data_IF_940973780572
#
_entry.id   IF_940973780572
#
_cell.length_a   1.000
_cell.length_b   1.000
_cell.length_c   1.000
_cell.angle_alpha   90.00
_cell.angle_beta   90.00
_cell.angle_gamma   90.00
#
_symmetry.space_group_name_H-M   'P 1'
#
loop_
_entity.id
_entity.type
_entity.pdbx_description
1 polymer ?
#
# COMPACT_ATOMS: atom_id res chain seq x y z
N UNK A 1 13.78 23.04 14.28
CA UNK A 1 14.70 23.27 13.39
C UNK A 1 14.30 22.94 11.74
N UNK A 2 13.18 23.53 10.90
CA UNK A 2 13.09 22.80 10.00
C UNK A 2 13.99 22.17 8.95
N UNK A 3 14.67 21.17 8.82
CA UNK A 3 15.10 20.12 8.17
C UNK A 3 14.44 19.69 6.99
N UNK A 4 14.99 20.78 5.53
CA UNK A 4 14.59 20.74 4.05
C UNK A 4 15.31 19.66 3.98
N UNK A 5 14.92 18.03 4.30
CA UNK A 5 16.06 17.36 3.41
C UNK A 5 16.04 17.85 1.81
N UNK A 6 17.40 17.96 1.40
CA UNK A 6 18.13 18.12 0.25
C UNK A 6 17.25 17.32 -1.24
N UNK A 7 16.47 18.22 -1.61
CA UNK A 7 15.71 17.22 -3.12
C UNK A 7 17.13 16.88 -3.91
N UNK A 8 17.00 15.42 -3.64
CA UNK A 8 17.85 14.86 -4.66
C UNK A 8 17.06 14.41 -5.95
N UNK A 9 18.05 15.37 -6.94
CA UNK A 9 17.42 15.23 -8.28
C UNK A 9 16.72 13.08 -8.81
N UNK A 10 15.98 12.98 -9.40
CA UNK A 10 15.63 11.19 -9.78
C UNK A 10 17.15 10.65 -10.17
N UNK A 11 17.32 9.72 -10.24
CA UNK A 11 18.62 9.12 -10.36
C UNK A 11 18.11 9.08 -11.88
N UNK A 12 19.50 8.14 -12.98
CA UNK A 12 19.80 8.21 -14.45
C UNK A 12 18.51 6.86 -14.67
N UNK A 13 18.84 5.76 -13.66
CA UNK A 13 18.26 4.55 -13.39
C UNK A 13 16.58 4.91 -13.66
N UNK A 14 16.19 5.41 -12.51
CA UNK A 14 15.03 5.73 -12.38
C UNK A 14 14.19 6.62 -13.13
N UNK A 15 14.67 7.37 -13.97
CA UNK A 15 14.37 8.24 -15.03
C UNK A 15 14.29 7.43 -16.04
N UNK A 16 15.51 6.73 -16.80
CA UNK A 16 15.16 5.69 -17.39
C UNK A 16 13.80 5.12 -17.28
N UNK A 17 13.85 4.13 -16.32
CA UNK A 17 12.83 2.91 -15.73
C UNK A 17 11.48 3.85 -15.99
N UNK A 18 11.57 5.01 -15.36
CA UNK A 18 9.98 5.91 -15.88
C UNK A 18 9.42 6.41 -16.86
N UNK A 19 11.06 6.59 -18.31
CA UNK A 19 10.29 7.13 -19.31
C UNK A 19 9.91 5.87 -20.02
N UNK A 20 10.96 4.31 -19.68
CA UNK A 20 10.04 3.35 -20.46
C UNK A 20 8.68 2.75 -19.79
N UNK A 21 8.17 2.70 -18.65
CA UNK A 21 7.08 2.73 -18.45
C UNK A 21 6.30 4.04 -18.75
N UNK A 22 5.87 5.51 -19.04
CA UNK A 22 5.77 6.15 -19.99
C UNK A 22 5.07 5.52 -20.76
N UNK A 23 6.23 5.11 -22.08
CA UNK A 23 6.10 5.01 -23.16
C UNK A 23 5.41 3.59 -23.73
N UNK A 24 5.87 2.33 -22.86
CA UNK A 24 4.61 1.32 -22.39
C UNK A 24 3.31 1.43 -22.54
N UNK A 25 3.00 2.62 -21.18
CA UNK A 25 1.59 3.01 -20.97
C UNK A 25 0.99 3.61 -22.03
N UNK A 26 1.19 4.54 -22.47
CA UNK A 26 0.38 5.41 -23.40
C UNK A 26 0.74 4.30 -24.62
N UNK A 27 1.38 3.53 -25.14
CA UNK A 27 1.09 2.68 -26.66
C UNK A 27 0.10 1.66 -26.23
N UNK A 28 0.07 0.98 -24.73
CA UNK A 28 -0.89 -0.01 -24.88
C UNK A 28 -2.19 0.06 -24.34
N UNK A 29 -2.80 1.17 -24.36
CA UNK A 29 -4.36 1.73 -23.53
C UNK A 29 -4.24 0.84 -22.25
N UNK A 30 -3.66 1.00 -21.46
CA UNK A 30 -3.63 0.37 -20.21
C UNK A 30 -5.29 0.76 -19.77
N UNK A 31 -5.47 1.99 -19.23
CA UNK A 31 -6.79 2.80 -18.86
C UNK A 31 -8.42 1.56 -19.78
N UNK A 32 -7.88 1.53 -21.19
CA UNK A 32 -8.94 0.53 -21.89
C UNK A 32 -9.12 -1.34 -21.89
N UNK A 33 -7.67 -1.64 -21.04
CA UNK A 33 -7.88 -2.70 -20.82
C UNK A 33 -8.71 -2.50 -19.60
N UNK A 34 -8.46 -1.43 -18.47
CA UNK A 34 -9.25 -1.82 -17.24
C UNK A 34 -10.97 -1.79 -17.72
N UNK A 35 -11.06 -1.26 -18.25
CA UNK A 35 -12.56 -0.92 -18.28
C UNK A 35 -13.36 -2.20 -19.14
N UNK A 36 -12.16 -2.98 -20.26
CA UNK A 36 -12.75 -3.93 -20.90
C UNK A 36 -12.53 -5.38 -19.81
N UNK A 37 -11.83 -5.19 -18.24
CA UNK A 37 -11.88 -6.25 -17.70
C UNK A 37 -10.45 -7.47 -18.06
N UNK A 38 -9.94 -6.84 -19.35
CA UNK A 38 -9.06 -7.63 -19.74
C UNK A 38 -7.90 -7.70 -18.60
N UNK A 39 -7.40 -6.64 -18.25
CA UNK A 39 -6.34 -6.36 -16.74
C UNK A 39 -6.73 -7.62 -15.80
N UNK A 40 -8.09 -7.85 -15.71
CA UNK A 40 -8.58 -8.88 -14.34
C UNK A 40 -8.12 -10.17 -15.37
N UNK A 41 -8.35 -10.48 -16.15
CA UNK A 41 -7.64 -11.82 -17.18
C UNK A 41 -6.65 -11.68 -16.68
N UNK A 42 -6.74 -13.20 -15.83
CA UNK A 42 -5.20 -13.49 -15.13
C UNK A 42 -3.99 -13.17 -16.05
N UNK A 43 -3.10 -12.40 -15.59
CA UNK A 43 -1.83 -12.75 -16.65
C UNK A 43 -1.56 -13.67 -16.09
N UNK A 44 -1.00 -14.60 -16.84
CA UNK A 44 -0.42 -15.74 -16.20
C UNK A 44 0.47 -15.66 -15.62
N UNK A 45 0.74 -15.74 -14.70
CA UNK A 45 2.05 -15.53 -13.88
C UNK A 45 2.66 -16.88 -13.76
N UNK A 46 3.98 -16.78 -13.74
CA UNK A 46 5.12 -17.61 -13.71
C UNK A 46 4.94 -18.31 -12.35
N UNK A 47 4.79 -19.85 -11.67
CA UNK A 47 4.80 -20.52 -10.46
C UNK A 47 5.74 -19.36 -9.93
N UNK A 48 5.71 -18.82 -8.89
CA UNK A 48 6.48 -18.68 -7.63
C UNK A 48 7.01 -19.33 -6.97
N UNK A 49 8.20 -19.03 -6.85
CA UNK A 49 9.58 -19.75 -6.06
C UNK A 49 9.45 -19.43 -4.35
N UNK A 50 8.98 -19.93 -3.86
CA UNK A 50 9.39 -20.02 -2.00
C UNK A 50 11.05 -19.59 -2.27
N UNK A 51 11.35 -18.19 -1.36
CA UNK A 51 12.74 -18.56 -1.27
C UNK A 51 13.54 -19.47 -0.57
N UNK A 52 14.73 -19.90 -0.69
CA UNK A 52 15.37 -20.53 0.29
C UNK A 52 15.02 -19.82 1.69
N UNK A 53 15.11 -20.97 2.90
CA UNK A 53 14.82 -19.97 4.46
C UNK A 53 13.18 -19.66 4.47
N UNK A 54 12.04 -19.63 3.55
CA UNK A 54 11.22 -19.37 3.98
C UNK A 54 10.34 -20.98 3.35
N UNK A 55 8.73 -20.28 4.48
CA UNK A 55 7.81 -21.26 4.27
C UNK A 55 6.60 -20.73 3.75
N UNK A 56 6.01 -20.99 2.62
CA UNK A 56 4.97 -20.40 2.27
C UNK A 56 3.42 -21.31 2.79
N UNK A 57 2.88 -21.17 3.60
CA UNK A 57 0.96 -21.32 3.87
C UNK A 57 0.21 -20.58 2.98
N UNK A 58 -0.93 -21.85 2.14
CA UNK A 58 -1.78 -20.97 1.84
C UNK A 58 -3.16 -21.28 2.68
N UNK A 59 -4.11 -20.11 2.90
CA UNK A 59 -4.67 -20.12 3.81
C UNK A 59 -6.25 -19.60 3.30
N UNK A 60 -7.63 -20.84 3.00
CA UNK A 60 -8.62 -20.41 2.71
C UNK A 60 -9.50 -19.85 3.66
N UNK A 61 -9.87 -18.48 3.46
CA UNK A 61 -10.88 -18.17 4.28
C UNK A 61 -12.32 -18.56 3.45
N UNK A 62 -13.35 -17.90 4.43
CA UNK A 62 -15.14 -18.43 3.51
C UNK A 62 -14.98 -17.37 2.17
N UNK A 63 -14.55 -16.72 2.38
CA UNK A 63 -14.63 -15.49 0.55
C UNK A 63 -13.46 -15.17 0.24
N UNK A 64 -12.06 -15.34 0.84
CA UNK A 64 -11.48 -14.71 0.01
C UNK A 64 -10.07 -15.75 0.65
N UNK A 65 -8.55 -15.98 -0.12
CA UNK A 65 -7.55 -16.71 0.28
C UNK A 65 -6.49 -15.77 1.01
N UNK A 66 -5.75 -16.32 1.46
CA UNK A 66 -4.79 -15.42 2.27
C UNK A 66 -3.66 -16.20 2.38
N UNK A 67 -2.44 -16.01 2.03
CA UNK A 67 -0.92 -16.23 2.00
C UNK A 67 -0.25 -15.70 3.70
N UNK A 68 0.90 -17.41 3.91
CA UNK A 68 1.16 -17.13 5.22
C UNK A 68 2.82 -17.43 4.97
N UNK A 69 3.51 -15.98 5.12
CA UNK A 69 4.92 -16.52 4.71
C UNK A 69 5.75 -16.13 6.40
N UNK A 70 6.28 -17.58 6.64
CA UNK A 70 7.48 -17.47 7.54
C UNK A 70 8.87 -17.76 6.95
N UNK A 71 9.75 -17.28 8.11
CA UNK A 71 11.29 -17.55 7.77
C UNK A 71 11.37 -18.85 9.02
N UNK A 72 12.45 -19.52 8.20
CA UNK A 72 12.75 -20.71 8.90
C UNK A 72 13.68 -20.46 10.17
N UNK A 73 13.84 -19.01 10.28
CA UNK A 73 14.82 -18.42 11.44
C UNK A 73 14.48 -17.38 11.96
N UNK A 74 12.60 -17.04 12.66
CA UNK A 74 12.02 -15.80 13.25
C UNK A 74 12.70 -15.40 14.65
N UNK A 75 13.40 -14.03 14.40
CA UNK A 75 13.79 -13.65 15.85
C UNK A 75 12.43 -12.20 16.11
N UNK A 76 11.35 -12.27 15.31
CA UNK A 76 10.22 -11.06 15.55
C UNK A 76 9.38 -11.96 15.95
N UNK A 77 8.77 -11.16 16.96
CA UNK A 77 7.40 -11.21 17.91
C UNK A 77 6.72 -10.43 17.40
N UNK A 78 6.61 -9.94 16.21
CA UNK A 78 5.32 -9.15 15.48
C UNK A 78 5.19 -9.86 14.25
N UNK A 79 4.32 -8.82 13.62
CA UNK A 79 3.64 -9.56 12.42
C UNK A 79 3.26 -8.47 11.18
N UNK A 80 3.18 -8.81 10.07
CA UNK A 80 2.75 -7.94 9.30
C UNK A 80 1.93 -8.50 8.63
N UNK A 81 0.41 -7.29 8.00
CA UNK A 81 -0.38 -7.66 7.79
C UNK A 81 -0.48 -6.94 6.31
N UNK A 82 0.04 -7.38 5.06
CA UNK A 82 0.06 -6.94 3.82
C UNK A 82 -1.33 -7.11 2.65
N UNK A 83 -1.98 -5.53 2.69
CA UNK A 83 -2.51 -5.10 1.74
C UNK A 83 -2.01 -5.14 0.74
N UNK A 84 -2.56 -5.53 -0.62
CA UNK A 84 -1.92 -5.29 -1.80
C UNK A 84 -2.85 -3.86 -2.77
N UNK A 85 -2.28 -3.65 -3.23
CA UNK A 85 -2.83 -2.49 -4.36
C UNK A 85 -3.29 -3.45 -5.58
N UNK A 86 -3.89 -2.39 -6.93
CA UNK A 86 -4.33 -2.99 -7.48
C UNK A 86 -5.42 -1.90 -7.75
N UNK A 87 -6.31 -0.92 -7.24
CA UNK A 87 -7.09 -0.16 -7.51
C UNK A 87 -8.64 -0.88 -6.98
N UNK A 88 -8.37 -1.84 -6.21
CA UNK A 88 -9.67 -2.23 -5.84
C UNK A 88 -10.44 -3.42 -6.97
N UNK A 89 -9.56 -3.79 -8.04
CA UNK A 89 -9.89 -4.57 -9.04
C UNK A 89 -8.74 -5.52 -9.68
N UNK A 90 -7.72 -5.32 -8.96
CA UNK A 90 -6.92 -6.19 -9.50
C UNK A 90 -6.47 -7.12 -8.18
N UNK A 91 -6.11 -8.34 -8.48
CA UNK A 91 -5.80 -9.02 -7.57
C UNK A 91 -4.65 -8.91 -7.16
N UNK A 92 -4.19 -9.74 -6.12
CA UNK A 92 -2.65 -10.03 -5.54
C UNK A 92 -1.70 -10.88 -6.90
N UNK A 93 -0.62 -10.54 -6.83
CA UNK A 93 0.71 -11.28 -7.69
C UNK A 93 1.88 -11.26 -7.63
N UNK A 94 2.74 -12.22 -7.93
CA UNK A 94 3.97 -12.30 -7.45
C UNK A 94 4.44 -11.24 -6.84
N UNK A 95 4.54 -9.58 -7.29
CA UNK A 95 5.20 -9.08 -6.89
C UNK A 95 5.09 -8.85 -5.17
N UNK A 96 3.77 -8.91 -4.80
CA UNK A 96 3.65 -8.95 -3.36
C UNK A 96 3.86 -10.12 -2.48
N UNK A 97 4.41 -11.46 -3.08
CA UNK A 97 5.15 -12.28 -2.57
C UNK A 97 6.80 -11.93 -2.25
N UNK A 98 7.50 -10.99 -3.19
CA UNK A 98 8.65 -10.45 -3.15
C UNK A 98 8.41 -9.40 -1.89
N UNK A 99 7.42 -8.62 -2.08
CA UNK A 99 7.32 -7.52 -0.66
C UNK A 99 7.24 -8.26 0.60
N UNK A 100 6.59 -9.46 0.68
CA UNK A 100 6.61 -9.79 2.19
C UNK A 100 7.87 -11.12 2.21
N UNK A 101 8.56 -10.83 1.62
CA UNK A 101 10.15 -11.84 1.41
C UNK A 101 11.14 -10.28 1.91
N UNK A 102 10.36 -9.19 1.85
CA UNK A 102 10.98 -8.29 1.69
C UNK A 102 10.71 -7.32 3.48
N UNK A 103 9.47 -7.59 3.72
CA UNK A 103 9.43 -6.85 4.79
C UNK A 103 9.52 -7.99 6.23
N UNK A 104 9.72 -9.06 5.83
CA UNK A 104 9.87 -10.18 6.69
C UNK A 104 12.00 -10.32 6.96
N UNK A 105 12.10 -9.92 5.97
CA UNK A 105 13.88 -9.71 5.94
C UNK A 105 14.40 -8.45 7.00
N UNK A 106 13.92 -7.53 6.56
CA UNK A 106 13.48 -5.94 7.01
C UNK A 106 13.24 -5.81 8.70
N UNK A 107 12.06 -7.57 9.10
CA UNK A 107 11.69 -7.58 10.23
C UNK A 107 11.66 -8.37 10.88
N UNK A 108 13.24 -8.53 10.94
CA UNK A 108 14.48 -10.09 11.07
C UNK A 108 13.54 -11.23 11.40
N UNK A 109 13.12 -11.88 10.18
CA UNK A 109 12.08 -12.37 9.95
C UNK A 109 10.54 -12.72 10.41
N UNK A 110 9.72 -11.62 10.52
CA UNK A 110 8.68 -11.58 10.96
C UNK A 110 8.25 -12.12 10.00
N UNK A 111 6.67 -13.01 10.62
CA UNK A 111 5.91 -13.73 9.41
C UNK A 111 4.81 -12.43 8.36
N UNK A 112 4.79 -12.38 7.70
CA UNK A 112 3.71 -11.77 6.72
C UNK A 112 2.51 -12.54 6.55
N UNK A 113 1.42 -12.13 7.14
CA UNK A 113 0.01 -12.48 6.08
C UNK A 113 -0.26 -11.46 4.91
N UNK A 114 -0.21 -12.20 3.99
CA UNK A 114 -0.86 -11.25 2.50
C UNK A 114 -2.17 -12.18 2.31
N UNK A 115 -3.61 -10.62 2.18
CA UNK A 115 -4.71 -11.29 1.87
C UNK A 115 -4.58 -10.90 0.32
N UNK A 116 -5.53 -11.52 -0.65
CA UNK A 116 -5.89 -11.39 -1.91
C UNK A 116 -7.49 -11.26 -1.50
N UNK A 117 -7.91 -9.95 -0.84
CA UNK A 117 -8.71 -9.65 -0.47
C UNK A 117 -9.86 -9.47 -1.85
N UNK A 118 -11.20 -9.42 -1.81
CA UNK A 118 -12.22 -9.48 -2.47
C UNK A 118 -12.50 -8.00 -3.77
N UNK A 119 -12.27 -7.78 -4.62
CA UNK A 119 -12.32 -6.72 -5.76
C UNK A 119 -13.80 -6.62 -6.52
N UNK A 120 -13.72 -5.34 -6.90
CA UNK A 120 -14.48 -4.67 -7.52
C UNK A 120 -14.56 -5.45 -9.16
N UNK A 121 -15.86 -5.45 -9.90
CA UNK A 121 -17.07 -5.01 -10.16
C UNK A 121 -17.49 -5.90 -9.20
N UNK A 122 -17.15 -7.41 -9.09
CA UNK A 122 -18.11 -8.54 -8.57
C UNK A 122 -18.63 -8.61 -7.09
N UNK A 123 -17.23 -7.24 -6.22
CA UNK A 123 -17.19 -7.44 -4.59
C UNK A 123 -16.68 -5.69 -4.33
N UNK A 124 -18.01 -4.88 -4.84
CA UNK A 124 -17.50 -3.63 -4.85
C UNK A 124 -17.47 -2.79 -2.79
N UNK A 125 -16.74 -2.31 -2.62
CA UNK A 125 -17.49 -1.79 -0.98
C UNK A 125 -18.37 -1.82 -0.47
N UNK A 126 -18.30 -2.61 0.55
CA UNK A 126 -17.55 -3.07 1.60
C UNK A 126 -16.59 -4.29 1.39
N UNK A 127 -16.42 -5.06 0.98
CA UNK A 127 -16.23 -6.62 0.79
C UNK A 127 -14.71 -6.27 1.10
N UNK A 128 -13.85 -5.37 0.13
CA UNK A 128 -12.57 -5.67 1.04
C UNK A 128 -11.61 -5.24 2.25
N UNK A 129 -12.87 -4.32 2.61
CA UNK A 129 -12.43 -3.98 3.88
C UNK A 129 -13.15 -4.67 5.28
N UNK A 130 -14.04 -5.44 4.78
CA UNK A 130 -14.41 -6.78 5.28
C UNK A 130 -13.54 -7.67 5.81
N UNK A 131 -12.56 -8.08 4.01
CA UNK A 131 -11.99 -9.30 4.18
C UNK A 131 -10.54 -8.70 4.97
N UNK A 132 -10.27 -7.33 5.29
CA UNK A 132 -8.91 -6.78 5.79
C UNK A 132 -9.25 -7.19 7.33
N UNK A 133 -10.55 -6.85 8.19
CA UNK A 133 -10.98 -6.70 9.18
C UNK A 133 -10.74 -8.28 9.58
N UNK A 134 -11.57 -9.31 8.81
CA UNK A 134 -11.71 -10.77 8.74
C UNK A 134 -10.16 -11.15 9.33
N UNK A 135 -9.19 -10.66 8.25
CA UNK A 135 -7.84 -11.23 8.54
C UNK A 135 -7.11 -10.25 9.91
N UNK A 136 -7.44 -9.11 10.15
CA UNK A 136 -6.94 -8.75 11.33
C UNK A 136 -7.34 -9.56 12.82
N UNK A 137 -8.46 -9.53 12.43
CA UNK A 137 -9.44 -10.86 14.13
C UNK A 137 -8.80 -12.08 13.49
N UNK A 138 -8.29 -12.70 12.46
CA UNK A 138 -7.57 -13.99 12.15
C UNK A 138 -6.03 -13.99 13.04
N UNK A 139 -5.35 -12.67 12.78
CA UNK A 139 -4.15 -12.45 13.55
C UNK A 139 -4.20 -12.72 14.74
N UNK A 140 -5.13 -11.84 15.72
CA UNK A 140 -5.18 -11.92 17.16
C UNK A 140 -5.66 -13.44 17.26
N UNK A 141 -7.14 -14.12 16.76
CA UNK A 141 -7.44 -15.42 17.16
C UNK A 141 -6.09 -16.58 16.35
N UNK A 142 -5.05 -15.91 16.12
CA UNK A 142 -3.77 -16.87 16.02
C UNK A 142 -2.94 -16.54 17.25
N UNK A 143 -2.97 -15.47 18.32
CA UNK A 143 -2.39 -15.16 19.14
C UNK A 143 -1.73 -14.10 19.32
N UNK A 144 -1.66 -13.07 18.55
CA UNK A 144 -1.04 -12.15 17.87
C UNK A 144 -1.42 -10.67 18.82
N UNK A 145 -1.29 -10.23 19.77
CA UNK A 145 -1.41 -8.73 20.52
C UNK A 145 -1.12 -7.45 19.45
N UNK A 146 -2.40 -7.08 19.24
CA UNK A 146 -2.97 -5.80 18.39
C UNK A 146 -1.28 -5.01 18.07
N UNK A 147 -0.97 -4.51 19.42
CA UNK A 147 0.73 -3.88 19.66
C UNK A 147 1.51 -4.59 18.91
N UNK A 148 1.79 -5.74 18.07
CA UNK A 148 2.27 -6.60 17.98
C UNK A 148 2.18 -7.19 16.40
N UNK A 149 0.94 -5.90 15.79
CA UNK A 149 0.35 -6.02 14.13
C UNK A 149 1.12 -4.94 13.84
N UNK A 150 1.41 -4.90 12.47
CA UNK A 150 1.66 -3.93 11.66
C UNK A 150 1.01 -3.97 10.36
N UNK A 151 0.41 -2.72 9.91
CA UNK A 151 -0.33 -2.93 9.00
C UNK A 151 0.26 -2.27 7.46
N UNK A 152 1.04 -2.70 6.12
CA UNK A 152 1.15 -2.38 5.22
C UNK A 152 0.39 -2.42 3.59
N UNK A 153 0.38 -1.49 3.09
CA UNK A 153 -0.29 -1.21 2.03
C UNK A 153 0.32 -0.52 1.06
N UNK A 154 -0.12 -0.63 -0.39
CA UNK A 154 0.80 0.43 -1.64
C UNK A 154 -0.50 0.36 -2.32
N UNK A 155 -0.88 1.90 -2.89
CA UNK A 155 -1.83 1.83 -3.83
C UNK A 155 -3.26 1.91 -2.99
N UNK A 156 -4.21 0.80 -3.64
CA UNK A 156 -5.80 1.37 -2.95
C UNK A 156 -5.38 -0.11 -1.36
N UNK A 157 -4.20 -0.80 -1.58
CA UNK A 157 -4.32 -1.22 -0.28
C UNK A 157 -3.26 -0.32 0.61
N UNK A 158 -2.81 0.36 0.30
CA UNK A 158 -2.15 1.52 1.15
C UNK A 158 -3.81 2.55 1.68
N UNK A 159 -4.41 2.75 1.06
CA UNK A 159 -5.94 3.77 1.73
C UNK A 159 -6.84 2.25 2.40
N UNK A 160 -6.83 0.99 2.03
CA UNK A 160 -7.20 -0.13 2.64
C UNK A 160 -6.18 -0.29 4.18
N UNK A 161 -5.39 0.16 4.25
CA UNK A 161 -4.27 0.06 5.58
C UNK A 161 -5.15 1.51 6.61
N UNK A 162 -4.91 2.39 6.14
CA UNK A 162 -5.57 3.39 6.49
C UNK A 162 -7.49 3.36 6.76
N UNK A 163 -8.17 2.56 6.12
CA UNK A 163 -9.82 2.83 6.34
C UNK A 163 -9.65 1.59 7.11
N UNK A 164 -8.95 0.32 7.13
CA UNK A 164 -9.04 -0.48 8.59
C UNK A 164 -8.27 0.13 9.83
N UNK A 165 -7.62 0.78 9.61
CA UNK A 165 -7.13 1.53 11.10
C UNK A 165 -8.29 2.78 11.99
N UNK A 166 -8.93 3.09 10.56
CA UNK A 166 -10.40 3.76 10.95
C UNK A 166 -11.27 3.12 11.57
N UNK A 167 -11.48 2.00 10.90
CA UNK A 167 -12.85 1.32 11.69
C UNK A 167 -12.12 0.43 12.96
N UNK A 168 -11.35 0.17 12.87
CA UNK A 168 -10.82 -0.30 14.24
C UNK A 168 -11.05 0.89 15.32
N UNK A 169 -10.38 1.62 15.20
CA UNK A 169 -10.55 3.21 16.52
C UNK A 169 -12.24 3.35 16.35
N UNK A 170 -12.86 3.49 14.88
CA UNK A 170 -14.05 3.77 15.24
C UNK A 170 -14.97 2.28 16.16
N UNK A 171 -14.90 1.20 15.95
CA UNK A 171 -15.39 -0.23 16.46
C UNK A 171 -14.70 0.00 18.35
N UNK A 172 -13.69 0.56 18.85
CA UNK A 172 -13.31 0.71 19.95
C UNK A 172 -12.03 -0.36 19.93
N UNK A 173 -11.16 -0.94 18.74
CA UNK A 173 -10.54 -1.94 18.69
C UNK A 173 -9.55 -1.29 19.06
N UNK A 174 -8.24 -2.17 19.14
CA UNK A 174 -7.23 -1.76 19.64
C UNK A 174 -6.48 -2.08 18.01
N UNK A 175 -5.79 -0.55 18.14
CA UNK A 175 -5.08 -0.59 17.14
C UNK A 175 -3.61 -1.34 16.33
N UNK A 176 -2.96 -0.95 15.38
CA UNK A 176 -1.77 -1.84 15.21
C UNK A 176 -0.76 -1.03 15.71
N UNK A 177 0.56 -1.21 15.59
CA UNK A 177 1.71 -0.70 16.23
C UNK A 177 2.38 0.35 15.13
N UNK A 178 1.81 0.12 13.99
CA UNK A 178 2.32 0.98 12.93
C UNK A 178 1.79 0.68 11.76
N UNK A 179 1.71 1.63 10.91
CA UNK A 179 0.81 1.95 9.36
C UNK A 179 2.39 2.22 8.37
N UNK A 180 2.06 1.04 7.42
CA UNK A 180 2.67 1.66 6.13
C UNK A 180 2.02 1.88 4.73
N UNK A 181 2.07 3.21 4.27
CA UNK A 181 1.59 3.20 3.04
C UNK A 181 1.94 3.96 2.15
N UNK A 182 2.60 3.00 0.83
CA UNK A 182 3.17 3.14 -0.30
C UNK A 182 2.08 4.14 -1.35
N UNK A 183 2.35 5.25 -1.81
CA UNK A 183 1.86 5.97 -2.64
C UNK A 183 0.02 5.42 -2.57
N UNK A 184 -0.84 5.83 -1.20
CA UNK A 184 -2.09 5.31 -0.93
C UNK A 184 -2.80 5.87 -1.84
N UNK A 185 -3.55 5.52 -2.43
CA UNK A 185 -5.31 6.02 -2.63
C UNK A 185 -5.75 6.06 -1.67
N UNK A 186 -6.33 7.54 -1.39
CA UNK A 186 -6.77 7.89 -0.48
C UNK A 186 -8.68 8.67 -0.51
N UNK A 187 -8.38 9.36 -2.00
CA UNK A 187 -9.18 10.33 -2.58
C UNK A 187 -9.65 9.68 -3.71
N UNK A 188 -11.51 8.97 -3.53
CA UNK A 188 -11.75 8.56 -4.90
C UNK A 188 -12.61 9.52 -5.79
N UNK A 189 -12.70 11.26 -4.99
CA UNK A 189 -13.37 12.28 -5.24
C UNK A 189 -12.22 12.70 -6.47
N UNK A 190 -11.14 12.28 -6.36
CA UNK A 190 -9.45 12.94 -7.23
C UNK A 190 -9.60 14.73 -6.87
N UNK A 191 -10.31 15.02 -5.98
CA UNK A 191 -10.00 16.54 -5.70
C UNK A 191 -8.92 17.55 -5.27
N UNK A 192 -7.62 16.55 -5.47
CA UNK A 192 -6.20 17.46 -4.88
C UNK A 192 -5.60 17.54 -6.17
N UNK A 193 -4.64 18.86 -5.44
CA UNK A 193 -3.96 19.50 -6.80
C UNK A 193 -3.30 18.94 -7.96
N UNK A 194 -2.91 17.47 -7.92
CA UNK A 194 -1.76 16.43 -8.31
C UNK A 194 -2.57 15.84 -9.54
N UNK A 195 -3.77 15.83 -9.12
CA UNK A 195 -4.35 15.28 -10.28
C UNK A 195 -4.65 15.95 -11.20
N UNK A 196 -4.10 17.00 -11.94
CA UNK A 196 -3.81 17.96 -12.45
C UNK A 196 -2.33 18.17 -13.11
N UNK A 197 -1.83 18.88 -11.75
CA UNK A 197 -0.65 19.36 -11.96
C UNK A 197 0.89 18.13 -12.30
N UNK A 198 0.09 16.56 -11.78
CA UNK A 198 0.97 15.71 -12.37
C UNK A 198 0.18 14.91 -13.20
N UNK A 199 -1.07 15.48 -14.01
CA UNK A 199 -1.92 14.68 -15.23
C UNK A 199 -1.06 14.15 -16.56
N UNK A 200 0.25 15.19 -17.01
CA UNK A 200 0.89 14.80 -17.93
C UNK A 200 2.65 14.24 -17.25
N UNK A 201 3.00 14.53 -16.34
CA UNK A 201 4.15 13.87 -15.87
C UNK A 201 4.17 12.10 -14.87
N UNK A 202 2.25 11.73 -14.57
CA UNK A 202 2.45 10.30 -14.35
C UNK A 202 2.46 9.47 -15.31
N UNK A 203 3.60 8.30 -15.19
CA UNK A 203 3.51 7.62 -16.36
C UNK A 203 2.98 6.18 -16.37
N UNK A 204 1.81 6.20 -15.04
CA UNK A 204 1.00 5.27 -15.27
C UNK A 204 -0.42 5.70 -15.65
N UNK A 205 -0.87 6.89 -15.16
CA UNK A 205 -2.29 7.59 -14.74
C UNK A 205 -2.16 8.30 -15.52
N UNK A 206 -1.57 9.11 -16.19
CA UNK A 206 -1.44 10.55 -16.82
C UNK A 206 -1.80 10.75 -18.33
N UNK A 207 -2.07 11.91 -18.59
CA UNK A 207 -2.73 11.92 -20.17
C UNK A 207 -3.82 11.10 -20.72
N UNK A 208 -4.62 10.50 -19.68
CA UNK A 208 -5.24 9.68 -20.33
C UNK A 208 -7.04 9.97 -19.00
N UNK A 209 -8.14 10.18 -19.37
CA UNK A 209 -9.30 9.68 -18.31
C UNK A 209 -9.58 8.12 -17.94
N UNK A 210 -9.19 7.34 -18.75
CA UNK A 210 -9.81 5.61 -18.45
C UNK A 210 -8.22 5.24 -17.78
N UNK A 211 -7.70 6.05 -16.89
CA UNK A 211 -6.81 5.83 -15.86
C UNK A 211 -7.89 4.82 -14.99
N UNK A 212 -7.19 4.20 -14.23
CA UNK A 212 -7.60 3.35 -12.95
C UNK A 212 -8.42 4.11 -11.61
N UNK A 213 -7.59 5.65 -11.35
CA UNK A 213 -7.85 6.73 -10.26
C UNK A 213 -9.19 6.86 -10.81
N UNK A 214 -9.90 6.96 -11.82
CA UNK A 214 -10.86 7.54 -12.18
C UNK A 214 -12.18 6.33 -12.58
N UNK A 215 -11.53 4.85 -11.73
CA UNK A 215 -12.90 4.20 -11.85
C UNK A 215 -13.42 4.15 -10.53
N UNK A 216 -14.72 3.46 -10.77
CA UNK A 216 -15.82 3.90 -9.89
C UNK A 216 -16.26 2.52 -9.30
N UNK A 217 -16.08 1.50 -10.08
CA UNK A 217 -16.62 0.07 -9.79
C UNK A 217 -16.56 -0.36 -8.36
N UNK A 218 -15.63 -0.08 -7.71
CA UNK A 218 -15.25 -0.32 -6.29
C UNK A 218 -16.40 0.64 -5.11
N UNK A 219 -16.64 1.70 -5.72
CA UNK A 219 -17.56 2.38 -4.84
C UNK A 219 -19.20 1.97 -4.70
N UNK A 220 -19.58 1.18 -6.07
CA UNK A 220 -20.74 0.95 -6.26
C UNK A 220 -21.93 2.10 -6.03
N UNK A 221 -22.74 2.01 -5.23
CA UNK A 221 -23.70 3.39 -4.50
C UNK A 221 -23.12 4.24 -3.65
N UNK A 222 -22.26 3.48 -3.62
CA UNK A 222 -21.34 4.62 -1.73
C UNK A 222 -21.19 6.53 -1.95
N UNK A 223 -20.98 6.81 -1.34
CA UNK A 223 -20.13 8.32 -1.63
C UNK A 223 -18.93 8.02 -1.30
N UNK A 224 -18.24 8.52 -2.75
CA UNK A 224 -16.93 8.88 -2.54
C UNK A 224 -16.14 9.56 -1.60
N UNK A 225 -16.70 10.54 -0.86
CA UNK A 225 -16.44 11.12 0.67
C UNK A 225 -16.34 10.32 1.42
N UNK A 226 -16.86 9.01 1.84
CA UNK A 226 -16.77 8.12 3.01
C UNK A 226 -15.11 8.12 3.09
N UNK A 227 -15.28 8.15 4.55
CA UNK A 227 -13.67 7.99 5.15
C UNK A 227 -13.30 6.77 5.15
N UNK A 228 -14.17 5.50 4.96
CA UNK A 228 -13.41 4.14 4.55
C UNK A 228 -13.23 3.97 2.91
N UNK A 229 -13.71 4.73 2.46
CA UNK A 229 -13.39 4.68 1.02
C UNK A 229 -12.37 5.58 0.65
N UNK A 230 -12.23 6.87 0.76
CA UNK A 230 -11.43 7.86 0.91
C UNK A 230 -11.20 8.38 2.15
N UNK A 231 -9.62 7.24 2.86
CA UNK A 231 -9.13 8.20 3.91
C UNK A 231 -8.75 9.34 4.31
N UNK A 232 -8.74 10.59 3.08
CA UNK A 232 -7.99 11.57 3.06
C UNK A 232 -9.08 12.29 4.03
N UNK A 233 -10.24 11.82 3.47
CA UNK A 233 -11.91 12.28 4.76
C UNK A 233 -11.92 12.17 6.16
N UNK A 234 -11.05 11.29 6.75
CA UNK A 234 -10.83 10.79 8.01
C UNK A 234 -10.60 11.44 8.79
N UNK A 235 -10.66 10.68 10.40
CA UNK A 235 -9.99 11.17 11.14
C UNK A 235 -8.94 10.59 11.61
N UNK A 236 -7.66 10.84 11.86
CA UNK A 236 -6.70 10.06 12.48
C UNK A 236 -6.27 10.31 13.92
N UNK A 237 -6.92 10.93 14.69
CA UNK A 237 -6.77 11.17 15.74
C UNK A 237 -6.65 9.96 16.76
N UNK A 238 -5.26 9.56 17.32
CA UNK A 238 -5.28 8.21 18.10
C UNK A 238 -4.77 7.00 17.37
N UNK A 239 -4.45 7.70 15.79
CA UNK A 239 -3.60 6.87 14.74
C UNK A 239 -2.02 6.25 15.37
N UNK A 240 -1.46 5.16 15.56
CA UNK A 240 -0.51 4.80 15.51
C UNK A 240 0.60 5.22 14.61
N UNK A 241 2.28 5.36 15.04
CA UNK A 241 2.89 5.87 14.35
C UNK A 241 3.00 5.10 12.37
N UNK A 242 2.63 6.59 11.61
CA UNK A 242 3.03 5.98 10.18
C UNK A 242 3.84 6.46 9.20
N UNK A 243 4.36 5.98 8.28
CA UNK A 243 5.47 5.54 7.31
C UNK A 243 4.47 5.59 6.03
N UNK A 244 4.76 7.25 5.58
CA UNK A 244 4.06 7.04 4.23
C UNK A 244 5.05 7.74 3.32
N UNK A 245 5.15 6.98 2.15
CA UNK A 245 5.69 7.20 0.60
C UNK A 245 5.50 7.67 -0.56
N UNK A 246 5.59 8.80 -1.03
CA UNK A 246 4.94 8.95 -2.50
C UNK A 246 5.97 9.29 -3.54
N UNK A 247 5.77 9.28 -4.66
CA UNK A 247 6.40 9.88 -6.03
C UNK A 247 5.93 11.10 -6.45
N UNK A 248 7.00 12.61 -6.74
CA UNK A 248 6.84 13.65 -6.44
C UNK A 248 6.15 13.50 -8.15
N UNK A 249 6.09 12.76 -9.52
CA UNK A 249 5.53 12.86 -10.11
C UNK A 249 3.90 11.77 -10.52
N UNK A 250 3.64 11.49 -9.17
CA UNK A 250 2.31 10.65 -9.11
C UNK A 250 1.22 11.93 -9.13
N UNK A 251 0.10 11.33 -10.40
CA UNK A 251 -1.33 11.72 -9.91
C UNK A 251 -1.89 12.05 -8.66
N UNK A 252 -1.81 10.46 -7.34
CA UNK A 252 -1.97 10.70 -6.27
C UNK A 252 -1.02 11.27 -5.15
N UNK A 253 -0.19 11.99 -5.31
CA UNK A 253 0.86 13.11 -4.71
C UNK A 253 -0.04 13.47 -3.38
N UNK A 254 -1.04 14.09 -4.20
CA UNK A 254 -1.81 15.26 -2.96
C UNK A 254 -2.77 13.92 -1.99
N UNK A 255 -2.97 12.95 -2.33
CA UNK A 255 -3.75 11.66 -1.63
C UNK A 255 -2.37 11.97 -0.32
N UNK A 256 -1.66 11.22 -0.34
CA UNK A 256 -0.37 11.31 0.47
C UNK A 256 -0.03 12.43 1.37
N UNK A 257 -0.20 13.79 0.60
CA UNK A 257 0.48 14.87 1.05
C UNK A 257 -1.00 15.31 2.54
N UNK A 258 -2.06 15.12 1.91
CA UNK A 258 -3.48 15.16 2.58
C UNK A 258 -3.44 14.79 3.98
N UNK A 259 -3.04 13.19 3.84
CA UNK A 259 -3.17 12.34 4.84
C UNK A 259 -2.12 12.19 5.95
N UNK A 260 -0.92 12.95 5.53
CA UNK A 260 0.16 13.32 6.01
C UNK A 260 0.34 14.37 6.73
N UNK A 261 -0.01 15.55 6.64
CA UNK A 261 -0.77 16.55 7.04
C UNK A 261 -1.31 16.35 7.73
N UNK A 262 -2.79 15.72 7.74
CA UNK A 262 -3.82 15.56 8.38
C UNK A 262 -3.47 14.97 9.46
N UNK A 263 -3.14 13.93 9.80
CA UNK A 263 -2.43 13.15 10.83
C UNK A 263 -1.61 13.65 11.78
N UNK A 264 -0.71 14.84 10.91
CA UNK A 264 0.19 15.25 11.91
C UNK A 264 -0.22 16.63 12.91
N UNK A 265 -1.67 17.15 12.40
CA UNK A 265 -2.16 18.31 12.97
C UNK A 265 -2.79 17.48 13.82
N UNK A 266 -3.54 16.26 13.93
CA UNK A 266 -3.99 15.67 14.92
C UNK A 266 -3.21 14.92 15.74
N UNK A 267 -2.00 15.13 15.97
CA UNK A 267 -0.88 14.55 16.72
C UNK A 267 -0.34 13.31 16.34
N UNK A 268 -0.20 12.56 15.56
CA UNK A 268 0.44 11.25 14.85
C UNK A 268 1.69 11.44 14.54
N UNK A 269 2.35 10.48 14.76
CA UNK A 269 3.67 10.30 14.26
C UNK A 269 4.03 10.28 12.85
N UNK A 270 4.08 10.86 11.81
CA UNK A 270 4.11 10.97 10.63
C UNK A 270 5.11 10.77 10.19
N UNK A 271 6.25 9.93 9.37
CA UNK A 271 7.15 9.85 8.64
C UNK A 271 6.86 9.60 7.35
N UNK A 272 6.90 11.02 6.77
CA UNK A 272 6.45 11.27 5.18
C UNK A 272 7.35 11.33 4.13
N UNK A 273 7.63 10.81 2.97
CA UNK A 273 8.70 10.92 1.95
C UNK A 273 8.47 10.97 0.74
N UNK A 274 8.88 12.41 0.31
CA UNK A 274 8.85 12.34 -1.06
C UNK A 274 9.70 12.34 -1.66
N UNK A 275 9.65 11.14 -2.76
CA UNK A 275 10.81 10.53 -3.97
C UNK A 275 10.76 11.56 -5.28
N UNK A 276 11.72 12.33 -5.34
CA UNK A 276 11.81 12.97 -6.56
C UNK A 276 12.20 12.69 -7.84
N UNK A 277 10.92 12.92 -8.78
CA UNK A 277 10.40 11.99 -10.41
C UNK A 277 10.47 10.64 -10.06
N UNK A 278 10.20 10.48 -9.14
CA UNK A 278 9.65 8.97 -8.69
C UNK A 278 7.73 9.39 -9.16
N UNK A 279 7.46 7.93 -9.60
CA UNK A 279 6.71 7.58 -9.85
C UNK A 279 5.15 6.48 -9.14
N UNK A 280 4.10 6.30 -9.61
CA UNK A 280 3.22 5.76 -8.66
C UNK A 280 3.78 4.39 -8.23
N UNK A 281 3.78 3.41 -6.97
CA UNK A 281 4.60 2.53 -6.30
C UNK A 281 6.05 2.30 -6.80
N UNK A 282 6.55 3.53 -7.06
CA UNK A 282 7.94 2.63 -7.65
C UNK A 282 9.05 1.74 -6.65
N UNK A 283 8.27 1.55 -5.27
CA UNK A 283 9.08 0.73 -4.52
C UNK A 283 8.89 -0.39 -5.29
N UNK A 284 8.29 -1.23 -6.14
CA UNK A 284 7.99 -2.56 -6.96
C UNK A 284 9.16 -2.51 -8.23
N UNK A 285 10.18 -1.63 -7.95
CA UNK A 285 11.02 -2.18 -8.88
C UNK A 285 12.64 -2.50 -7.86
N UNK A 286 12.34 -2.68 -6.53
CA UNK A 286 12.89 -3.15 -5.83
C UNK A 286 14.21 -2.74 -5.94
N UNK A 287 15.36 -3.67 -6.11
CA UNK A 287 16.90 -3.17 -6.30
C UNK A 287 16.89 -2.55 -7.67
N UNK A 288 16.28 -2.48 -8.70
CA UNK A 288 16.68 -2.22 -9.97
C UNK A 288 16.87 -0.82 -10.04
N UNK A 289 16.42 -0.03 -8.99
CA UNK A 289 16.22 1.29 -8.83
C UNK A 289 16.67 2.12 -7.84
N UNK A 290 17.61 2.82 -7.46
CA UNK A 290 18.36 3.33 -6.16
C UNK A 290 17.46 4.22 -5.01
N UNK A 291 16.33 4.50 -5.53
CA UNK A 291 15.10 5.12 -5.47
C UNK A 291 13.97 4.44 -4.15
N UNK A 292 13.83 3.16 -4.78
CA UNK A 292 13.22 2.10 -4.27
C UNK A 292 14.32 1.53 -3.49
N UNK A 293 15.37 1.11 -3.55
CA UNK A 293 16.13 0.66 -2.49
C UNK A 293 15.88 1.72 -1.52
N UNK A 294 16.40 3.11 -1.15
CA UNK A 294 16.22 3.56 -0.22
C UNK A 294 14.58 3.70 0.31
N UNK A 295 13.75 3.69 -0.19
CA UNK A 295 12.01 3.79 0.05
C UNK A 295 12.29 2.67 1.23
N UNK A 296 12.85 1.29 0.43
CA UNK A 296 12.75 -0.24 1.66
C UNK A 296 13.81 0.01 2.64
N UNK A 297 14.82 0.94 2.64
CA UNK A 297 15.73 0.93 3.72
C UNK A 297 15.02 1.93 4.89
N UNK A 298 14.03 2.56 4.21
CA UNK A 298 13.71 3.91 5.36
C UNK A 298 12.17 2.82 5.55
N UNK A 299 11.84 1.79 5.08
CA UNK A 299 10.50 0.93 5.54
C UNK A 299 11.28 -0.23 6.67
N UNK A 300 12.66 -0.38 6.59
CA UNK A 300 13.29 -0.93 7.73
C UNK A 300 13.37 -0.33 8.87
N UNK A 301 13.90 1.04 8.85
CA UNK A 301 14.09 2.18 9.85
C UNK A 301 13.03 2.31 10.76
N UNK A 302 11.91 2.53 10.02
CA UNK A 302 10.69 2.86 10.55
C UNK A 302 9.60 1.24 11.31
N UNK A 303 9.73 0.23 10.93
CA UNK A 303 9.61 -1.16 11.13
C UNK A 303 10.65 -1.31 12.82
N UNK A 304 11.99 -0.93 12.59
CA UNK A 304 12.88 -0.94 13.85
C UNK A 304 12.13 0.05 15.19
N UNK A 305 11.50 1.19 14.75
CA UNK A 305 11.31 2.20 15.35
C UNK A 305 9.81 1.45 15.97
N UNK A 306 8.92 0.90 15.31
CA UNK A 306 7.66 0.49 15.90
C UNK A 306 8.00 -1.05 16.44
N UNK A 307 8.59 -1.61 16.24
CA UNK A 307 9.05 -3.07 16.71
C UNK A 307 9.98 -2.74 18.64
N UNK A 308 10.97 -1.69 18.65
CA UNK A 308 11.63 -1.22 19.25
C UNK A 308 10.71 -1.22 21.09
N UNK A 309 11.45 -2.29 21.56
CA UNK A 309 10.71 -2.64 23.17
C UNK A 309 11.05 -1.25 23.85
N UNK A 310 9.62 -0.51 24.20
CA UNK A 310 9.23 0.74 25.01
C UNK A 310 10.33 0.34 26.14
N UNK A 311 11.51 0.68 26.25
CA UNK A 311 12.36 0.77 27.15
C UNK A 311 11.82 0.93 28.85
N UNK A 312 11.65 0.09 29.54
CA UNK A 312 11.01 0.14 30.93
C UNK A 312 11.64 1.45 31.35
#
# INVERSE_FOLDING_TARGET
>A
MNHKEKKTDASVQGTLIRELIARFTSYHLIGKKIKNGELRKKLTESAWNVPEGYALTQIQMETFPMEWLESDSPESEYVLLQLHGGGYVGKMHNAYRNFAVLYSELGHGMPVLTIDYRVAPEDPYPAALEDAVSAWEWLLEKGYRADKIIVAGDSAGGGLALALGMYLKDHKKDLPCGLIAMSPWTDMTASGESYQTNYEKDPLFGNTRDSLIYNREYLGLEDPGNPYISPAFGDFYGFPPMLIQAGSYEMLLSDSEIVAQKAKEQGVKVRFHIYEGMFHVFQMAMQLMPESVLAWREVGKFLEIVTAKSGL
#
